data_IF_778522946945
#
_entry.id   IF_778522946945
#
_cell.length_a   1.000
_cell.length_b   1.000
_cell.length_c   1.000
_cell.angle_alpha   90.00
_cell.angle_beta   90.00
_cell.angle_gamma   90.00
#
_symmetry.space_group_name_H-M   'P 1'
#
loop_
_entity.id
_entity.type
_entity.pdbx_description
1 polymer ?
#
# COMPACT_ATOMS: atom_id res chain seq x y z
N UNK A 1 18.62 -32.14 1.08
CA UNK A 1 19.17 -30.40 1.30
C UNK A 1 17.96 -29.04 1.45
N UNK A 2 17.70 -28.87 3.22
CA UNK A 2 16.50 -28.22 3.47
C UNK A 2 17.01 -27.34 3.55
N UNK A 3 17.00 -25.94 2.52
CA UNK A 3 17.05 -24.80 2.80
C UNK A 3 16.17 -24.02 3.15
N UNK A 4 15.97 -23.51 4.14
CA UNK A 4 14.84 -22.92 3.93
C UNK A 4 14.82 -21.68 3.63
N UNK A 5 13.64 -21.29 2.69
CA UNK A 5 13.66 -20.17 2.08
C UNK A 5 13.77 -18.87 3.45
N UNK A 6 15.41 -18.05 2.68
CA UNK A 6 15.31 -17.02 4.09
C UNK A 6 14.29 -16.10 3.15
N UNK A 7 13.26 -15.67 3.92
CA UNK A 7 12.59 -14.19 3.69
C UNK A 7 13.35 -13.23 4.02
N UNK A 8 13.55 -12.21 3.08
CA UNK A 8 14.44 -10.72 2.95
C UNK A 8 13.57 -10.04 3.75
N UNK A 9 13.17 -9.70 4.70
CA UNK A 9 12.67 -8.60 5.55
C UNK A 9 13.47 -7.46 5.88
N UNK A 10 13.59 -6.74 4.96
CA UNK A 10 14.49 -5.68 4.75
C UNK A 10 14.24 -4.95 6.25
N UNK A 11 13.87 -4.46 7.25
CA UNK A 11 13.55 -4.25 8.43
C UNK A 11 11.96 -3.67 8.23
N UNK A 12 11.09 -3.81 7.81
CA UNK A 12 9.81 -3.23 7.32
C UNK A 12 9.49 -2.82 8.63
N UNK A 13 9.87 -3.46 9.37
CA UNK A 13 8.87 -3.24 10.78
C UNK A 13 9.27 -1.80 11.06
N UNK A 14 10.74 -1.56 10.64
CA UNK A 14 11.29 -0.47 11.31
C UNK A 14 10.52 0.47 9.99
N UNK A 15 10.38 0.11 9.35
CA UNK A 15 10.04 1.05 8.57
C UNK A 15 8.53 1.76 8.61
N UNK A 16 7.61 0.47 9.10
CA UNK A 16 6.25 0.98 9.08
C UNK A 16 6.14 2.14 10.19
N UNK A 17 6.89 1.35 11.53
CA UNK A 17 6.82 2.43 12.76
C UNK A 17 7.22 3.64 12.08
N UNK A 18 8.72 3.90 11.86
CA UNK A 18 8.59 5.40 11.48
C UNK A 18 7.81 6.39 10.69
N UNK A 19 7.20 5.34 9.32
CA UNK A 19 5.80 5.66 8.60
C UNK A 19 4.80 5.98 9.41
N UNK A 20 3.89 5.73 10.44
CA UNK A 20 3.27 5.35 11.34
C UNK A 20 3.94 7.26 12.12
N UNK A 21 4.60 6.91 12.69
CA UNK A 21 5.76 8.19 13.46
C UNK A 21 5.55 9.52 12.93
N UNK A 22 6.30 9.36 11.84
CA UNK A 22 5.99 10.64 10.64
C UNK A 22 4.25 11.11 10.21
N UNK A 23 3.36 10.07 10.05
CA UNK A 23 1.84 10.64 9.72
C UNK A 23 1.84 11.58 11.27
N UNK A 24 1.86 10.42 12.22
CA UNK A 24 1.47 11.36 13.47
C UNK A 24 2.21 12.45 13.61
N UNK A 25 3.21 13.28 13.61
CA UNK A 25 4.33 13.84 13.25
C UNK A 25 3.56 15.33 12.15
N UNK A 26 2.74 15.07 11.41
CA UNK A 26 2.45 15.77 10.39
C UNK A 26 0.97 15.92 10.53
N UNK A 27 -0.21 15.52 11.41
CA UNK A 27 -1.25 15.32 12.16
C UNK A 27 -0.80 16.93 13.35
N UNK A 28 0.11 16.37 14.30
CA UNK A 28 0.71 16.93 15.17
C UNK A 28 0.81 18.53 14.65
N UNK A 29 1.73 18.74 13.82
CA UNK A 29 2.13 19.73 12.59
C UNK A 29 1.04 20.93 12.27
N UNK A 30 0.11 19.96 11.80
CA UNK A 30 -1.44 20.26 11.59
C UNK A 30 -2.35 21.09 12.83
N UNK A 31 -2.02 20.29 13.72
CA UNK A 31 -3.02 20.88 14.65
C UNK A 31 -2.29 22.07 15.62
N UNK A 32 -0.66 22.20 15.17
CA UNK A 32 -0.36 23.57 15.56
C UNK A 32 -0.29 24.54 15.10
N UNK A 33 0.04 24.35 13.60
CA UNK A 33 -0.07 25.71 12.79
C UNK A 33 -1.96 26.29 12.67
N UNK A 34 -2.81 25.62 12.74
CA UNK A 34 -4.51 25.79 13.09
C UNK A 34 -4.44 26.22 14.11
N UNK A 35 -3.15 26.64 14.99
CA UNK A 35 -3.65 27.22 16.41
C UNK A 35 -3.25 26.51 17.80
N UNK A 36 -3.44 25.24 17.40
CA UNK A 36 -2.90 24.52 18.95
C UNK A 36 -4.03 24.47 19.71
N UNK A 37 -5.16 24.61 19.50
CA UNK A 37 -6.39 24.84 20.51
C UNK A 37 -6.77 23.36 21.39
N UNK A 38 -6.82 23.63 22.58
CA UNK A 38 -6.90 22.37 23.26
C UNK A 38 -8.16 21.25 23.14
N UNK A 39 -9.53 22.37 22.61
CA UNK A 39 -10.72 21.89 22.31
C UNK A 39 -10.56 21.25 20.68
N UNK A 40 -9.63 21.33 19.89
CA UNK A 40 -9.77 20.64 18.77
C UNK A 40 -8.42 19.19 18.97
N UNK A 41 -7.77 19.72 19.81
CA UNK A 41 -6.91 18.24 19.96
C UNK A 41 -7.69 16.78 19.59
N UNK A 42 -8.68 17.22 20.54
CA UNK A 42 -9.31 15.14 20.52
C UNK A 42 -9.38 15.21 19.24
N UNK A 43 -10.28 15.87 17.90
CA UNK A 43 -10.57 15.50 16.96
C UNK A 43 -9.56 15.24 16.20
N UNK A 44 -7.97 16.09 16.21
CA UNK A 44 -7.01 15.63 15.69
C UNK A 44 -6.34 14.23 16.14
N UNK A 45 -6.47 13.87 17.07
CA UNK A 45 -6.12 12.48 17.89
C UNK A 45 -7.33 11.17 17.21
N UNK A 46 -8.41 11.46 17.02
CA UNK A 46 -9.41 10.65 16.86
C UNK A 46 -9.45 10.33 14.84
N UNK A 47 -8.82 11.41 13.94
CA UNK A 47 -8.67 11.43 12.62
C UNK A 47 -7.47 10.78 12.87
N UNK A 48 -6.01 10.62 13.78
CA UNK A 48 -4.92 10.09 13.02
C UNK A 48 -5.44 8.74 13.95
N UNK A 49 -6.44 8.50 15.31
CA UNK A 49 -6.14 7.13 15.56
C UNK A 49 -7.38 6.18 14.52
N UNK A 50 -8.33 7.10 13.73
CA UNK A 50 -8.79 6.48 12.79
C UNK A 50 -8.43 6.11 11.56
N UNK A 51 -7.73 7.06 10.86
CA UNK A 51 -6.67 6.70 10.21
C UNK A 51 -5.91 5.26 9.79
N UNK A 52 -5.40 5.37 10.78
CA UNK A 52 -4.27 4.31 11.22
C UNK A 52 -4.89 2.97 11.83
N UNK A 53 -6.09 3.02 11.99
CA UNK A 53 -7.30 1.68 12.28
C UNK A 53 -7.72 1.04 10.96
N UNK A 54 -8.05 1.85 10.02
CA UNK A 54 -8.81 1.92 8.95
C UNK A 54 -7.78 1.02 7.77
N UNK A 55 -6.37 2.04 7.82
CA UNK A 55 -5.22 1.96 7.10
C UNK A 55 -4.88 0.32 7.27
N UNK A 56 -4.38 0.02 8.34
CA UNK A 56 -4.08 -1.33 9.03
C UNK A 56 -5.65 -2.56 8.55
N UNK A 57 -6.48 -2.33 8.80
CA UNK A 57 -7.32 -3.37 9.54
C UNK A 57 -8.35 -3.51 7.69
N UNK A 58 -8.19 -2.61 6.64
CA UNK A 58 -9.17 -2.40 5.67
C UNK A 58 -8.46 -3.02 4.34
N UNK A 59 -7.15 -2.71 4.61
CA UNK A 59 -6.15 -2.33 3.78
C UNK A 59 -6.41 -3.82 2.44
N UNK A 60 -6.63 -4.79 2.65
CA UNK A 60 -6.64 -5.81 1.55
C UNK A 60 -8.63 -5.66 1.18
N UNK A 61 -9.27 -5.27 1.86
CA UNK A 61 -10.72 -5.31 1.26
C UNK A 61 -10.68 -4.31 0.66
N UNK A 62 -10.02 -2.94 0.80
CA UNK A 62 -10.18 -1.74 0.03
C UNK A 62 -9.68 -2.41 -1.48
N UNK A 63 -8.11 -3.11 -1.40
CA UNK A 63 -8.14 -3.27 -2.35
C UNK A 63 -8.47 -4.61 -3.55
N UNK A 64 -9.00 -5.32 -2.92
CA UNK A 64 -9.79 -6.54 -3.83
C UNK A 64 -11.68 -5.53 -4.11
N UNK A 65 -12.08 -4.70 -3.20
CA UNK A 65 -13.45 -4.08 -3.52
C UNK A 65 -13.35 -3.09 -4.88
N UNK A 66 -11.74 -2.37 -4.71
CA UNK A 66 -11.77 -1.34 -5.98
C UNK A 66 -11.55 -2.01 -7.24
N UNK A 67 -11.08 -3.63 -7.31
CA UNK A 67 -10.94 -3.97 -8.42
C UNK A 67 -11.97 -5.34 -8.92
N UNK A 68 -13.42 -5.08 -7.88
CA UNK A 68 -14.68 -5.68 -7.75
C UNK A 68 -14.36 -7.09 -7.92
N UNK A 69 -13.27 -7.40 -7.47
CA UNK A 69 -12.85 -9.06 -7.28
C UNK A 69 -13.64 -9.86 -6.30
N UNK A 70 -14.07 -11.26 -6.49
CA UNK A 70 -15.09 -12.17 -6.50
C UNK A 70 -14.38 -13.23 -5.95
N UNK A 71 -14.01 -13.65 -4.64
CA UNK A 71 -13.68 -14.86 -4.07
C UNK A 71 -14.02 -16.06 -4.74
N UNK A 72 -13.16 -16.76 -4.74
CA UNK A 72 -13.47 -18.02 -5.62
C UNK A 72 -13.10 -19.70 -5.33
N UNK A 73 -14.27 -20.38 -5.39
CA UNK A 73 -14.04 -21.73 -4.73
C UNK A 73 -12.91 -22.67 -5.62
N UNK A 74 -12.41 -23.46 -5.07
CA UNK A 74 -11.24 -24.57 -5.68
C UNK A 74 -11.95 -25.00 -7.07
N UNK A 75 -13.47 -25.31 -7.00
CA UNK A 75 -14.09 -25.94 -7.93
C UNK A 75 -14.24 -25.13 -9.24
N UNK A 76 -14.24 -23.43 -9.06
CA UNK A 76 -13.88 -22.32 -9.99
C UNK A 76 -12.87 -21.93 -10.78
N UNK A 77 -11.72 -22.20 -10.07
CA UNK A 77 -10.19 -22.24 -10.39
C UNK A 77 -9.54 -23.23 -9.60
N UNK A 78 -9.40 -24.46 -9.86
CA UNK A 78 -8.40 -25.29 -9.98
C UNK A 78 -6.93 -25.19 -10.24
N UNK A 79 -6.77 -24.66 -11.62
CA UNK A 79 -5.45 -24.78 -11.79
C UNK A 79 -5.12 -23.58 -10.70
N UNK A 80 -5.60 -22.19 -10.04
CA UNK A 80 -5.47 -21.50 -9.02
C UNK A 80 -4.79 -22.13 -8.03
N UNK A 81 -5.78 -22.85 -7.50
CA UNK A 81 -5.78 -23.36 -6.10
C UNK A 81 -4.13 -24.08 -6.21
N UNK A 82 -4.27 -25.13 -7.55
CA UNK A 82 -3.45 -25.95 -7.32
C UNK A 82 -1.94 -24.97 -7.03
N UNK A 83 -1.54 -23.90 -8.09
CA UNK A 83 -0.74 -23.25 -8.05
C UNK A 83 -0.12 -22.87 -6.43
N UNK A 84 -1.04 -21.82 -6.15
CA UNK A 84 -0.86 -21.49 -4.56
C UNK A 84 -0.84 -22.36 -3.61
N UNK A 85 -1.65 -23.48 -3.81
CA UNK A 85 -1.38 -24.40 -2.49
C UNK A 85 -0.09 -25.26 -2.45
N UNK A 86 0.55 -25.51 -3.46
CA UNK A 86 2.17 -25.47 -3.91
C UNK A 86 3.23 -24.77 -3.16
N UNK A 87 3.11 -23.75 -3.94
CA UNK A 87 3.59 -22.46 -3.65
C UNK A 87 3.94 -21.95 -1.96
N UNK A 88 2.58 -22.08 -1.74
CA UNK A 88 2.33 -21.97 0.26
C UNK A 88 3.01 -22.95 0.86
N UNK A 89 3.02 -23.41 0.27
CA UNK A 89 3.23 -24.94 1.13
C UNK A 89 4.84 -25.11 0.81
N UNK A 90 5.56 -24.56 -0.10
CA UNK A 90 7.14 -24.26 -0.57
C UNK A 90 7.85 -23.57 0.73
N UNK A 91 6.81 -22.41 0.76
CA UNK A 91 7.08 -21.61 1.45
C UNK A 91 6.90 -21.74 3.19
N UNK A 92 6.11 -22.84 3.12
CA UNK A 92 6.09 -23.08 4.73
C UNK A 92 4.92 -21.75 5.64
N UNK A 93 3.82 -21.37 4.59
CA UNK A 93 3.22 -20.36 4.97
C UNK A 93 1.44 -21.09 4.75
N UNK A 94 0.80 -19.96 5.84
CA UNK A 94 -0.56 -20.32 5.32
C UNK A 94 -1.22 -20.28 3.59
N UNK A 95 -1.96 -20.89 3.43
CA UNK A 95 -2.87 -20.35 1.87
C UNK A 95 -3.49 -18.88 2.23
N UNK A 96 -3.46 -18.35 1.03
CA UNK A 96 -4.51 -17.00 1.07
C UNK A 96 -5.33 -17.40 0.50
N UNK A 97 -6.20 -16.50 0.76
CA UNK A 97 -7.69 -16.67 -0.26
C UNK A 97 -7.32 -16.39 -1.82
N UNK A 98 -8.09 -17.22 -2.75
CA UNK A 98 -8.25 -16.89 -3.95
C UNK A 98 -9.19 -15.74 -4.77
N UNK A 99 -8.77 -14.67 -5.33
CA UNK A 99 -10.32 -13.71 -5.90
C UNK A 99 -9.96 -13.67 -7.21
N UNK A 100 -10.71 -13.09 -8.20
CA UNK A 100 -11.08 -13.12 -9.70
C UNK A 100 -11.49 -11.88 -9.52
N UNK A 101 -10.50 -10.58 -10.17
CA UNK A 101 -11.28 -9.67 -10.73
C UNK A 101 -11.74 -9.40 -12.08
N UNK A 102 -13.39 -9.17 -12.91
CA UNK A 102 -13.84 -9.51 -13.97
C UNK A 102 -13.05 -8.29 -14.54
N UNK A 103 -12.15 -7.80 -14.35
CA UNK A 103 -11.33 -7.18 -16.03
C UNK A 103 -10.19 -7.98 -17.10
N UNK A 104 -10.52 -7.13 -18.11
CA UNK A 104 -9.51 -7.95 -19.04
C UNK A 104 -8.21 -7.39 -19.51
N UNK A 105 -8.56 -6.25 -18.21
CA UNK A 105 -7.07 -5.60 -18.23
C UNK A 105 -5.65 -6.48 -17.27
N UNK A 106 -4.76 -6.95 -17.88
CA UNK A 106 -3.80 -8.10 -17.33
C UNK A 106 -3.10 -7.54 -16.46
N UNK A 107 -3.81 -8.18 -14.94
CA UNK A 107 -2.84 -7.87 -13.22
C UNK A 107 -3.57 -9.04 -12.45
N UNK A 108 -1.99 -9.13 -11.70
CA UNK A 108 -2.09 -9.79 -10.87
C UNK A 108 -1.75 -9.34 -9.20
N UNK A 109 -2.00 -9.31 -8.37
CA UNK A 109 -1.66 -8.75 -6.91
C UNK A 109 -2.03 -9.54 -5.69
N UNK A 110 -1.06 -9.83 -4.74
CA UNK A 110 -1.67 -9.67 -3.49
C UNK A 110 -1.61 -8.58 -2.60
N UNK A 111 -2.27 -9.24 -1.68
CA UNK A 111 -2.62 -7.86 -0.57
C UNK A 111 -3.04 -8.75 0.78
N UNK A 112 -2.93 -8.21 1.60
CA UNK A 112 -3.07 -8.39 3.19
C UNK A 112 -2.47 -8.02 4.10
N UNK A 113 -2.89 -7.32 5.61
CA UNK A 113 -1.83 -7.25 6.86
C UNK A 113 -0.90 -8.22 7.53
N UNK A 114 -1.08 -9.45 7.12
CA UNK A 114 -0.32 -10.79 7.33
C UNK A 114 -0.44 -11.58 6.71
N UNK A 115 0.15 -12.95 6.80
CA UNK A 115 0.44 -13.83 5.99
C UNK A 115 -1.39 -14.41 6.34
N UNK A 116 -1.61 -14.63 7.68
CA UNK A 116 -3.13 -15.42 7.93
C UNK A 116 -4.31 -14.82 7.01
N UNK A 117 -3.51 -13.21 6.88
CA UNK A 117 -5.09 -12.48 6.14
C UNK A 117 -4.22 -12.21 4.58
N UNK A 118 -3.93 -13.15 4.45
CA UNK A 118 -3.00 -12.92 2.81
C UNK A 118 -4.48 -12.94 1.71
N UNK A 119 -4.29 -12.56 0.67
CA UNK A 119 -5.58 -12.76 -0.67
C UNK A 119 -4.35 -12.61 -1.64
N UNK A 120 -4.79 -13.69 -2.77
CA UNK A 120 -4.21 -13.34 -4.05
C UNK A 120 -5.09 -12.76 -5.15
N UNK A 121 -5.00 -12.08 -5.99
CA UNK A 121 -6.54 -11.32 -6.50
C UNK A 121 -5.40 -11.71 -8.58
N UNK A 122 -6.08 -12.41 -8.86
CA UNK A 122 -5.64 -12.20 -10.55
C UNK A 122 -7.42 -11.92 -11.40
N UNK A 123 -7.12 -10.31 -12.50
CA UNK A 123 -7.82 -10.33 -13.48
C UNK A 123 -7.96 -11.84 -14.43
N UNK A 124 -9.40 -11.32 -14.68
CA UNK A 124 -9.96 -12.51 -15.92
C UNK A 124 -8.82 -12.07 -16.91
N UNK A 125 -7.79 -11.00 -17.86
CA UNK A 125 -7.27 -11.03 -18.50
C UNK A 125 -5.65 -11.52 -18.29
N UNK A 126 -5.43 -11.70 -17.18
CA UNK A 126 -4.49 -12.49 -16.92
C UNK A 126 -4.22 -13.48 -16.85
N UNK A 127 -5.77 -14.60 -16.47
CA UNK A 127 -5.74 -15.67 -16.72
C UNK A 127 -5.86 -16.36 -18.51
N UNK A 128 -6.29 -15.67 -19.15
CA UNK A 128 -6.11 -15.85 -20.33
C UNK A 128 -5.36 -15.33 -21.58
N UNK A 129 -4.11 -14.71 -20.71
CA UNK A 129 -2.90 -13.99 -21.66
C UNK A 129 -1.98 -15.24 -21.01
N UNK A 130 -2.13 -15.74 -20.02
CA UNK A 130 -0.85 -16.66 -19.55
C UNK A 130 -0.92 -17.99 -19.21
N UNK A 131 -0.06 -18.88 -19.75
CA UNK A 131 -0.16 -20.30 -19.80
C UNK A 131 -0.12 -20.09 -17.96
N UNK A 132 0.25 -21.67 -17.02
CA UNK A 132 0.20 -22.05 -15.97
C UNK A 132 1.43 -21.61 -15.58
N UNK A 133 2.66 -21.96 -15.98
CA UNK A 133 4.05 -21.53 -16.25
C UNK A 133 4.69 -20.39 -15.90
N UNK A 134 3.76 -19.23 -16.52
CA UNK A 134 3.73 -18.03 -16.31
C UNK A 134 2.97 -17.68 -15.04
N UNK A 135 1.73 -18.30 -15.05
CA UNK A 135 1.03 -17.47 -13.96
C UNK A 135 1.52 -18.21 -12.51
N UNK A 136 2.46 -19.27 -12.53
CA UNK A 136 2.91 -19.93 -11.23
C UNK A 136 4.29 -18.91 -10.96
N UNK A 137 4.82 -18.17 -11.94
CA UNK A 137 5.76 -17.27 -11.80
C UNK A 137 5.16 -16.10 -10.74
N UNK A 138 4.24 -15.22 -11.76
CA UNK A 138 3.63 -14.18 -11.49
C UNK A 138 3.10 -14.31 -10.12
N UNK A 139 2.23 -15.49 -9.63
CA UNK A 139 2.13 -15.54 -7.85
C UNK A 139 3.00 -15.75 -7.17
N UNK A 140 3.85 -17.01 -7.64
CA UNK A 140 5.61 -16.52 -7.04
C UNK A 140 6.01 -15.55 -6.21
N UNK A 141 5.88 -14.36 -7.43
CA UNK A 141 6.68 -12.91 -7.30
C UNK A 141 5.66 -12.02 -6.06
N UNK A 142 4.30 -12.34 -6.64
CA UNK A 142 3.13 -11.79 -5.82
C UNK A 142 2.71 -12.17 -4.44
N UNK A 143 3.51 -13.48 -4.27
CA UNK A 143 3.48 -14.08 -2.62
C UNK A 143 4.37 -13.68 -1.84
N UNK A 144 5.77 -13.62 -2.22
CA UNK A 144 6.72 -12.90 -1.69
C UNK A 144 6.74 -11.53 -1.31
N UNK A 145 5.71 -10.73 -1.83
CA UNK A 145 5.53 -9.72 -1.47
C UNK A 145 4.79 -9.49 -0.16
N UNK A 146 3.75 -10.54 -0.33
CA UNK A 146 3.03 -10.70 0.89
C UNK A 146 4.18 -11.33 2.62
N UNK A 147 5.03 -12.20 2.47
CA UNK A 147 5.86 -12.58 2.85
C UNK A 147 6.73 -11.86 3.82
N UNK A 148 7.13 -11.32 2.67
CA UNK A 148 8.17 -10.24 3.27
C UNK A 148 7.88 -8.97 3.68
N UNK A 149 6.03 -8.64 3.87
CA UNK A 149 5.02 -7.79 4.44
C UNK A 149 5.74 -6.25 3.65
N UNK A 150 5.59 -6.51 2.40
CA UNK A 150 6.14 -5.24 1.30
C UNK A 150 4.99 -4.80 1.40
N UNK A 151 3.18 -5.29 1.54
CA UNK A 151 2.26 -4.81 0.82
C UNK A 151 1.72 -3.79 2.23
N UNK A 152 1.97 -4.46 3.47
CA UNK A 152 1.28 -3.53 4.09
C UNK A 152 2.27 -1.66 4.39
N UNK A 153 3.56 -2.23 4.48
CA UNK A 153 4.14 -0.97 3.95
C UNK A 153 3.81 -0.17 3.22
N UNK A 154 3.78 -0.85 2.17
CA UNK A 154 3.30 0.15 0.91
C UNK A 154 1.79 0.40 0.76
N UNK A 155 0.73 -0.31 1.13
CA UNK A 155 -0.57 -0.12 1.54
C UNK A 155 -0.45 1.56 2.83
N UNK A 156 0.13 1.56 3.55
CA UNK A 156 0.42 2.72 4.68
C UNK A 156 0.89 4.20 4.18
N UNK A 157 2.31 3.48 3.04
CA UNK A 157 2.73 4.86 2.72
C UNK A 157 1.80 5.57 1.78
N UNK A 158 1.03 4.73 0.85
CA UNK A 158 0.07 5.08 -0.12
C UNK A 158 -0.90 5.99 0.21
N UNK A 159 -1.69 5.35 2.07
CA UNK A 159 -2.95 6.06 2.62
C UNK A 159 -1.95 7.51 3.09
N UNK A 160 -1.12 7.00 3.75
CA UNK A 160 -0.39 8.62 4.25
C UNK A 160 -0.44 9.35 3.22
N UNK A 161 0.38 9.55 1.59
CA UNK A 161 0.37 10.25 0.85
C UNK A 161 -0.87 10.85 0.40
N UNK A 162 -1.78 10.36 0.44
CA UNK A 162 -3.35 10.69 0.53
C UNK A 162 -3.96 11.02 1.43
N UNK A 163 -3.53 11.09 2.70
CA UNK A 163 -3.80 12.53 3.88
C UNK A 163 -3.16 13.74 3.77
N UNK A 164 -1.73 13.01 3.78
CA UNK A 164 -0.70 14.77 3.42
C UNK A 164 -1.65 15.17 2.17
N UNK A 165 -1.47 14.92 1.00
CA UNK A 165 -2.18 15.16 0.07
C UNK A 165 -3.58 16.32 0.44
N UNK A 166 -4.25 15.76 1.07
CA UNK A 166 -6.07 15.92 0.89
C UNK A 166 -6.06 17.07 2.31
N UNK A 167 -4.89 17.26 3.52
CA UNK A 167 -4.42 18.32 3.96
C UNK A 167 -4.46 19.27 3.73
N UNK A 168 -3.22 19.17 2.74
CA UNK A 168 -2.55 20.35 1.38
C UNK A 168 -3.46 20.94 0.78
N UNK A 169 -4.35 20.25 0.23
CA UNK A 169 -5.18 20.75 -0.75
C UNK A 169 -6.54 21.83 0.09
N UNK A 170 -6.89 20.89 1.64
CA UNK A 170 -7.37 21.91 2.60
C UNK A 170 -7.05 23.05 2.90
N UNK A 171 -5.96 22.99 3.34
CA UNK A 171 -5.15 24.24 3.69
C UNK A 171 -5.33 25.25 2.74
N UNK A 172 -5.10 24.99 1.57
CA UNK A 172 -5.39 25.61 0.71
C UNK A 172 -6.30 26.22 0.21
N UNK A 173 -7.41 25.45 0.47
CA UNK A 173 -8.75 25.99 0.32
C UNK A 173 -9.25 26.95 0.98
N UNK A 174 -9.42 26.52 2.25
CA UNK A 174 -9.73 26.93 3.44
C UNK A 174 -8.40 28.14 3.63
N UNK A 175 -7.58 28.10 3.58
CA UNK A 175 -6.60 29.29 3.93
C UNK A 175 -6.65 30.19 2.87
N UNK A 176 -6.98 30.25 1.22
CA UNK A 176 -7.43 31.57 0.63
C UNK A 176 -8.41 31.69 0.03
N UNK A 177 -9.36 31.23 0.88
CA UNK A 177 -10.92 31.37 0.66
C UNK A 177 -11.65 32.58 1.27
N UNK A 178 -10.97 33.90 1.85
CA UNK A 178 -11.56 34.45 3.17
C UNK A 178 -10.44 35.83 3.21
N UNK A 179 -10.41 36.16 1.84
CA UNK A 179 -10.42 37.39 1.67
C UNK A 179 -10.52 38.69 0.21
N UNK A 180 -11.87 38.49 -0.23
CA UNK A 180 -12.19 39.99 -0.83
C UNK A 180 -12.78 41.18 -0.71
N UNK A 181 -13.02 41.27 0.71
CA UNK A 181 -14.16 42.24 0.92
C UNK A 181 -13.83 42.93 2.27
N UNK A 182 -12.58 42.73 2.73
CA UNK A 182 -12.57 43.98 4.11
C UNK A 182 -10.93 44.06 4.03
N UNK A 183 -10.83 45.71 4.16
CA UNK A 183 -9.12 45.95 4.28
C UNK A 183 -9.34 46.61 5.65
N UNK A 184 -9.49 45.45 6.81
CA UNK A 184 -8.74 45.61 7.94
C UNK A 184 -8.44 44.19 8.57
N UNK A 185 -7.58 43.51 8.48
CA UNK A 185 -6.74 42.83 9.41
C UNK A 185 -5.36 41.81 9.41
N UNK A 186 -4.58 42.45 9.95
CA UNK A 186 -3.52 41.69 9.15
C UNK A 186 -3.02 40.14 9.40
N UNK A 187 -3.83 39.64 10.36
CA UNK A 187 -3.96 38.18 10.81
C UNK A 187 -4.91 37.44 9.71
N UNK A 188 -5.37 37.69 9.03
CA UNK A 188 -5.91 36.58 7.78
C UNK A 188 -4.96 36.48 6.69
N UNK A 189 -4.03 37.31 6.24
CA UNK A 189 -3.41 37.49 5.04
C UNK A 189 -1.93 36.16 5.73
N UNK A 190 -1.67 36.16 7.31
CA UNK A 190 -0.48 35.35 7.35
C UNK A 190 -1.28 33.85 7.16
N UNK A 191 -2.43 33.16 7.65
CA UNK A 191 -2.81 31.94 7.53
C UNK A 191 -2.94 31.50 5.59
N UNK A 192 -3.28 32.57 5.24
CA UNK A 192 -2.78 31.93 3.33
C UNK A 192 -1.60 31.60 3.15
N UNK A 193 -0.72 32.15 3.55
CA UNK A 193 0.81 32.15 3.73
C UNK A 193 0.85 31.21 4.11
N UNK A 194 0.59 30.84 5.37
CA UNK A 194 0.91 29.28 6.02
C UNK A 194 0.72 28.08 5.15
N UNK A 195 -0.74 28.07 4.72
CA UNK A 195 -1.54 27.26 3.86
C UNK A 195 -0.29 26.81 2.61
N UNK A 196 -0.08 28.17 1.86
CA UNK A 196 0.74 27.73 0.73
C UNK A 196 2.24 27.34 1.39
N UNK A 197 2.79 27.72 2.64
CA UNK A 197 4.24 27.05 2.65
C UNK A 197 3.87 25.90 3.25
N UNK A 198 2.54 25.38 4.19
CA UNK A 198 2.70 23.92 4.61
C UNK A 198 2.12 22.97 3.02
N UNK A 199 1.66 23.55 2.08
CA UNK A 199 1.47 22.53 1.52
C UNK A 199 2.36 22.51 0.63
N UNK A 200 3.68 23.21 0.18
CA UNK A 200 4.98 23.46 -0.42
C UNK A 200 5.52 22.12 0.27
N UNK A 201 5.82 22.26 1.26
CA UNK A 201 6.42 21.44 2.19
C UNK A 201 6.19 19.91 2.36
N UNK A 202 4.68 19.99 2.32
CA UNK A 202 3.61 18.93 2.39
C UNK A 202 3.57 17.71 1.08
N UNK A 203 3.78 18.50 0.02
CA UNK A 203 4.06 17.88 -1.39
C UNK A 203 5.08 16.89 -1.64
N UNK A 204 6.27 17.52 -1.01
CA UNK A 204 7.58 16.36 -1.57
C UNK A 204 7.31 15.43 -0.71
N UNK A 205 7.29 15.38 1.10
CA UNK A 205 6.65 14.43 1.73
C UNK A 205 6.21 13.50 1.38
N UNK A 206 4.79 13.77 0.61
CA UNK A 206 3.88 12.99 0.08
C UNK A 206 4.43 12.02 -0.77
N UNK A 207 5.62 13.06 -1.78
CA UNK A 207 6.01 12.05 -3.24
C UNK A 207 7.22 11.27 -2.51
N UNK A 208 8.00 11.90 -1.39
CA UNK A 208 9.14 10.73 -1.06
C UNK A 208 8.23 9.41 -0.26
N UNK A 209 7.05 9.39 0.38
CA UNK A 209 6.15 8.27 0.83
C UNK A 209 6.07 7.54 -0.57
N UNK A 210 5.34 8.08 -1.30
CA UNK A 210 4.83 7.37 -2.89
C UNK A 210 6.17 6.50 -3.46
N UNK A 211 7.04 7.47 -3.06
CA UNK A 211 8.91 6.24 -3.73
C UNK A 211 8.91 5.76 -2.73
N UNK A 212 8.82 5.34 -1.34
CA UNK A 212 9.12 4.80 -0.18
C UNK A 212 8.19 3.02 -0.61
N UNK A 213 6.71 3.84 -1.24
CA UNK A 213 6.17 2.52 -1.39
C UNK A 213 6.45 1.81 -2.69
N UNK A 214 6.94 2.21 -3.80
CA UNK A 214 7.19 1.77 -4.95
C UNK A 214 8.78 1.88 -5.21
N UNK A 215 9.32 0.53 -4.01
CA UNK A 215 10.98 0.50 -3.21
C UNK A 215 11.43 -0.60 -4.80
N UNK A 216 12.06 -0.29 -5.17
CA UNK A 216 12.92 -1.09 -6.54
C UNK A 216 13.88 -2.04 -5.89
N UNK A 217 14.06 -1.86 -4.46
CA UNK A 217 14.92 -3.14 -4.14
C UNK A 217 13.92 -3.96 -3.71
N UNK A 218 12.72 -3.70 -3.44
CA UNK A 218 11.95 -4.60 -2.98
C UNK A 218 10.91 -5.84 -3.81
N UNK A 219 11.19 -5.08 -5.28
CA UNK A 219 11.04 -6.10 -6.40
C UNK A 219 12.18 -6.76 -7.17
N UNK A 220 13.32 -6.50 -6.71
CA UNK A 220 14.25 -7.32 -6.51
C UNK A 220 14.39 -8.59 -5.93
N UNK A 221 14.26 -8.51 -4.87
CA UNK A 221 14.29 -9.23 -3.56
C UNK A 221 12.94 -10.08 -3.83
N UNK A 222 11.92 -9.86 -4.65
CA UNK A 222 10.82 -10.66 -4.69
C UNK A 222 10.67 -10.88 -5.92
N UNK A 223 11.49 -10.84 -7.05
CA UNK A 223 11.70 -11.61 -8.13
C UNK A 223 12.74 -12.82 -7.99
N UNK A 224 14.04 -12.43 -6.84
CA UNK A 224 15.13 -13.28 -6.51
C UNK A 224 14.10 -14.65 -6.02
N UNK A 225 13.71 -14.31 -4.87
CA UNK A 225 12.49 -15.12 -3.67
C UNK A 225 11.83 -15.98 -4.65
N UNK A 226 11.22 -14.99 -5.36
CA UNK A 226 10.08 -16.07 -6.15
C UNK A 226 10.63 -16.92 -7.31
N UNK A 227 11.92 -16.60 -7.82
CA UNK A 227 12.50 -17.43 -8.77
C UNK A 227 13.08 -18.81 -7.52
N UNK A 228 13.11 -18.75 -6.36
CA UNK A 228 13.62 -19.57 -5.87
C UNK A 228 12.38 -20.34 -5.36
N UNK A 229 11.53 -19.71 -5.00
CA UNK A 229 10.43 -20.82 -4.60
C UNK A 229 9.61 -21.08 -5.78
N UNK A 230 9.38 -20.52 -7.00
CA UNK A 230 8.82 -21.37 -8.19
C UNK A 230 10.09 -22.52 -8.90
N UNK A 231 11.25 -22.48 -8.71
CA UNK A 231 12.34 -23.48 -9.07
C UNK A 231 12.79 -23.05 -10.15
N UNK A 232 12.44 -21.39 -11.13
CA UNK A 232 12.20 -21.73 -12.36
C UNK A 232 12.57 -20.07 -12.63
N UNK A 233 14.27 -20.00 -13.00
CA UNK A 233 15.03 -18.47 -13.44
C UNK A 233 14.83 -17.74 -14.23
N UNK A 234 14.17 -18.30 -14.96
CA UNK A 234 13.13 -17.86 -16.56
C UNK A 234 12.43 -16.35 -15.79
N UNK A 235 11.78 -16.80 -15.03
CA UNK A 235 10.65 -16.29 -14.96
C UNK A 235 10.82 -14.78 -13.87
N UNK A 236 11.68 -14.63 -13.27
CA UNK A 236 12.09 -13.50 -12.34
C UNK A 236 12.95 -12.43 -13.90
N UNK A 237 13.21 -13.15 -15.14
CA UNK A 237 13.75 -11.88 -16.18
C UNK A 237 12.86 -11.72 -16.90
N UNK A 238 11.47 -11.92 -16.58
CA UNK A 238 10.36 -11.83 -17.78
C UNK A 238 9.47 -10.34 -16.88
N UNK A 239 9.69 -10.45 -15.55
CA UNK A 239 9.01 -9.21 -15.09
C UNK A 239 10.17 -7.71 -14.84
N UNK A 240 11.15 -7.99 -15.09
CA UNK A 240 12.27 -6.85 -15.34
C UNK A 240 12.13 -6.18 -16.38
N UNK A 241 11.09 -6.84 -17.36
CA UNK A 241 11.09 -6.13 -19.01
C UNK A 241 10.27 -5.58 -19.02
N UNK A 242 9.23 -5.15 -18.17
CA UNK A 242 7.65 -3.74 -18.48
C UNK A 242 8.21 -2.58 -17.39
#
# INVERSE_FOLDING_TARGET
MNGKLQVHGHCNGLKTTLLFALMWGVIMLIWWATGASQSTLGYYILIGLGSTFVSYWFSDKLAIASMHAQEVSEQEAPVLYKIVRELSAKAGKPMPRIYIAPTMSPNAFATGRNERHAAVCCTQGILQMLNEREIRGVLGHELMHVYNHDILTSAIASAMATVISYLGYSLMYFGGGRSRDDRDDSASGGLGLLGVLLSTILAPIAASLIQMAISRTREYDADEDGSKLTEDPEIGRASCRE
#
